data_IF_066962939239
#
_entry.id   IF_066962939239
#
_cell.length_a   1.000
_cell.length_b   1.000
_cell.length_c   1.000
_cell.angle_alpha   90.00
_cell.angle_beta   90.00
_cell.angle_gamma   90.00
#
_symmetry.space_group_name_H-M   'P 1'
#
loop_
_entity.id
_entity.type
_entity.pdbx_description
1 polymer ?
#
# COMPACT_ATOMS: atom_id res chain seq x y z
N UNK A 1 0.80 -2.25 -13.97
CA UNK A 1 1.23 -3.63 -13.28
C UNK A 1 1.82 -4.26 -13.67
N UNK A 2 2.75 -5.22 -13.10
CA UNK A 2 3.47 -6.53 -13.85
C UNK A 2 2.83 -7.54 -13.18
N UNK A 3 3.57 -8.46 -13.53
CA UNK A 3 2.32 -10.00 -13.09
C UNK A 3 1.38 -9.99 -13.26
N UNK A 4 0.58 -11.11 -12.49
CA UNK A 4 -0.84 -11.72 -12.42
C UNK A 4 -1.51 -11.47 -11.55
N UNK A 5 -2.48 -11.09 -11.53
CA UNK A 5 -4.02 -10.96 -10.54
C UNK A 5 -5.15 -11.86 -10.83
N UNK A 6 -5.18 -12.46 -9.84
CA UNK A 6 -5.86 -13.64 -9.89
C UNK A 6 -7.25 -13.47 -8.59
N UNK A 7 -8.51 -13.81 -8.59
CA UNK A 7 -9.71 -14.12 -8.04
C UNK A 7 -9.95 -15.28 -8.29
N UNK A 8 -10.61 -15.55 -6.79
CA UNK A 8 -11.39 -17.01 -6.62
C UNK A 8 -12.88 -16.66 -7.09
N UNK A 9 -13.52 -15.63 -6.77
CA UNK A 9 -14.66 -15.09 -7.81
C UNK A 9 -14.79 -14.21 -7.55
N UNK A 10 -15.99 -13.49 -8.63
CA UNK A 10 -16.15 -12.46 -9.07
C UNK A 10 -17.16 -11.79 -9.07
N UNK A 11 -17.89 -10.68 -8.81
CA UNK A 11 -19.60 -11.00 -9.13
C UNK A 11 -19.18 -9.29 -9.43
N UNK A 12 -20.66 -8.66 -10.43
CA UNK A 12 -20.90 -7.79 -10.88
C UNK A 12 -22.04 -7.07 -10.49
N UNK A 13 -22.26 -6.06 -10.35
CA UNK A 13 -23.64 -5.39 -10.26
C UNK A 13 -23.74 -4.50 -11.44
N UNK A 14 -24.95 -4.45 -11.48
CA UNK A 14 -25.09 -3.38 -13.07
C UNK A 14 -25.13 -1.31 -13.10
N UNK A 15 -24.76 -1.67 -11.51
CA UNK A 15 -24.28 -0.12 -11.13
C UNK A 15 -22.55 0.13 -11.23
N UNK A 16 -21.95 -1.10 -11.26
CA UNK A 16 -20.47 -0.78 -11.41
C UNK A 16 -19.63 -1.19 -10.25
N UNK A 17 -20.27 -1.87 -9.53
CA UNK A 17 -19.64 -2.13 -8.10
C UNK A 17 -19.33 -3.58 -8.25
N UNK A 18 -18.02 -4.22 -8.24
CA UNK A 18 -16.95 -5.49 -8.68
C UNK A 18 -17.24 -5.90 -7.36
N UNK A 19 -17.63 -7.12 -6.60
CA UNK A 19 -16.99 -7.80 -5.38
C UNK A 19 -16.12 -8.89 -5.74
N UNK A 20 -15.29 -8.97 -5.25
CA UNK A 20 -14.37 -10.50 -5.14
C UNK A 20 -13.66 -10.92 -3.93
N UNK A 21 -13.00 -12.51 -4.10
CA UNK A 21 -13.06 -13.66 -2.95
C UNK A 21 -11.73 -13.90 -3.47
N UNK A 22 -10.90 -14.15 -2.44
CA UNK A 22 -9.36 -14.73 -2.44
C UNK A 22 -8.46 -13.82 -3.95
N UNK A 23 -8.53 -12.47 -3.73
CA UNK A 23 -7.47 -11.97 -4.85
C UNK A 23 -6.01 -12.31 -4.28
N UNK A 24 -5.30 -12.45 -5.22
CA UNK A 24 -3.98 -12.72 -4.91
C UNK A 24 -3.21 -11.80 -6.38
N UNK A 25 -1.93 -11.23 -5.97
CA UNK A 25 -1.58 -10.39 -7.20
C UNK A 25 0.04 -10.81 -6.59
N UNK A 26 0.53 -11.92 -8.00
CA UNK A 26 1.87 -12.77 -7.90
C UNK A 26 3.10 -11.49 -9.24
N UNK A 27 4.02 -11.13 -8.15
CA UNK A 27 4.88 -11.01 -9.67
C UNK A 27 5.63 -12.05 -10.82
N UNK A 28 6.07 -11.33 -11.90
CA UNK A 28 6.69 -12.43 -12.92
C UNK A 28 7.28 -13.72 -12.21
N UNK A 29 7.96 -13.49 -10.80
CA UNK A 29 8.66 -14.94 -10.48
C UNK A 29 7.62 -15.71 -9.84
N UNK A 30 6.47 -15.28 -9.79
CA UNK A 30 5.32 -16.35 -8.85
C UNK A 30 4.95 -15.72 -7.43
N UNK A 31 6.18 -14.48 -7.03
CA UNK A 31 5.69 -13.96 -5.61
C UNK A 31 4.76 -13.73 -4.83
N UNK A 32 3.80 -14.12 -4.01
CA UNK A 32 2.67 -12.67 -3.75
C UNK A 32 3.21 -11.82 -3.33
N UNK A 33 2.75 -10.47 -4.13
CA UNK A 33 2.97 -9.54 -3.71
C UNK A 33 1.59 -8.92 -2.60
N UNK A 34 0.27 -9.09 -3.17
CA UNK A 34 -0.62 -8.77 -2.19
C UNK A 34 -1.55 -10.15 -2.23
N UNK A 35 -2.32 -9.73 -1.43
CA UNK A 35 -3.65 -10.35 -0.90
C UNK A 35 -4.48 -10.23 0.12
N UNK A 36 -5.95 -10.10 -0.45
CA UNK A 36 -7.23 -9.64 0.00
C UNK A 36 -8.15 -10.75 0.14
N UNK A 37 -8.10 -11.54 1.09
CA UNK A 37 -9.56 -12.24 0.92
C UNK A 37 -10.94 -11.80 0.41
N UNK A 38 -11.27 -10.70 1.15
CA UNK A 38 -12.20 -10.26 0.00
C UNK A 38 -11.89 -8.49 0.21
N UNK A 39 -12.75 -8.15 -0.83
CA UNK A 39 -13.01 -6.90 -1.48
C UNK A 39 -14.01 -6.26 -2.59
N UNK A 40 -14.33 -5.08 -2.72
CA UNK A 40 -15.19 -4.30 -3.41
C UNK A 40 -14.13 -3.28 -4.21
N UNK A 41 -14.30 -3.26 -5.69
CA UNK A 41 -13.36 -2.40 -6.32
C UNK A 41 -14.93 -1.63 -7.02
N UNK A 42 -15.54 -0.63 -6.34
CA UNK A 42 -16.18 0.64 -7.50
C UNK A 42 -15.49 0.78 -9.10
N UNK A 43 -15.95 1.01 -9.82
CA UNK A 43 -15.31 1.22 -11.09
C UNK A 43 -16.53 1.84 -11.79
N UNK A 44 -16.02 3.13 -12.55
CA UNK A 44 -16.70 4.10 -13.53
C UNK A 44 -17.78 2.89 -15.24
N UNK A 45 -19.34 2.80 -14.92
CA UNK A 45 -19.56 2.05 -15.49
C UNK A 45 -19.67 3.11 -17.44
N UNK A 46 -19.13 3.88 -17.13
CA UNK A 46 -19.16 4.53 -18.74
C UNK A 46 -18.06 3.86 -19.68
N UNK A 47 -16.85 3.36 -19.15
CA UNK A 47 -15.59 3.50 -18.93
C UNK A 47 -15.52 1.70 -19.56
N UNK A 48 -16.10 1.04 -18.50
CA UNK A 48 -16.63 -0.62 -18.82
C UNK A 48 -17.53 -0.41 -20.31
N UNK A 49 -19.17 0.10 -20.47
CA UNK A 49 -19.18 0.03 -21.71
C UNK A 49 -18.27 0.81 -22.65
N UNK A 50 -17.63 1.36 -23.13
CA UNK A 50 -17.04 1.76 -24.23
C UNK A 50 -15.70 1.12 -24.13
N UNK A 51 -15.72 0.42 -23.15
CA UNK A 51 -14.13 -0.73 -23.25
C UNK A 51 -12.92 -0.08 -23.30
N UNK A 52 -12.79 0.96 -22.60
CA UNK A 52 -11.83 1.81 -22.20
C UNK A 52 -11.19 1.84 -20.50
N UNK A 53 -10.93 0.44 -19.97
CA UNK A 53 -10.28 -0.22 -18.71
C UNK A 53 -9.22 0.66 -18.77
N UNK A 54 -8.89 1.73 -18.49
CA UNK A 54 -7.61 2.77 -18.03
C UNK A 54 -7.61 2.95 -16.19
N UNK A 55 -6.72 2.69 -16.17
CA UNK A 55 -6.29 2.60 -14.08
C UNK A 55 -7.18 3.90 -13.61
N UNK A 56 -7.61 5.11 -14.36
CA UNK A 56 -8.41 5.87 -14.23
C UNK A 56 -10.13 5.62 -14.00
N UNK A 57 -10.47 4.25 -14.46
CA UNK A 57 -11.90 3.67 -14.12
C UNK A 57 -12.32 3.43 -12.85
N UNK A 58 -11.10 2.85 -12.06
CA UNK A 58 -11.26 2.68 -10.73
C UNK A 58 -12.01 4.17 -9.84
N UNK A 59 -13.03 3.78 -8.63
CA UNK A 59 -12.99 4.98 -8.00
C UNK A 59 -13.33 5.15 -6.88
N UNK A 60 -13.16 3.48 -6.33
CA UNK A 60 -12.73 3.07 -5.10
C UNK A 60 -12.50 1.66 -4.77
N UNK A 61 -11.63 1.17 -3.99
CA UNK A 61 -11.30 -0.05 -3.67
C UNK A 61 -11.44 -0.13 -2.19
N UNK A 62 -12.40 -1.10 -1.71
CA UNK A 62 -12.62 -1.63 -0.14
C UNK A 62 -11.80 -3.09 0.05
N UNK A 63 -10.90 -2.87 0.99
CA UNK A 63 -10.44 -4.41 1.14
C UNK A 63 -10.65 -4.42 2.71
N UNK A 64 -11.24 -6.07 2.85
CA UNK A 64 -11.95 -6.78 3.86
C UNK A 64 -10.10 -7.70 4.43
N UNK A 65 -9.34 -7.64 5.31
CA UNK A 65 -8.52 -8.10 6.02
C UNK A 65 -7.42 -9.09 4.56
N UNK A 66 -6.59 -7.72 4.19
CA UNK A 66 -5.90 -7.93 3.03
C UNK A 66 -4.32 -7.66 3.64
N UNK A 67 -3.29 -8.19 3.38
CA UNK A 67 -2.25 -7.87 3.92
C UNK A 67 -1.33 -7.28 2.43
N UNK A 68 -0.22 -6.62 2.85
CA UNK A 68 0.03 -5.60 2.14
C UNK A 68 1.10 -5.56 2.51
N UNK A 69 2.67 -5.71 1.70
CA UNK A 69 3.84 -5.48 1.93
C UNK A 69 4.55 -4.06 0.99
N UNK A 70 5.53 -3.40 1.49
CA UNK A 70 5.96 -2.05 0.95
C UNK A 70 7.38 -2.02 1.34
N UNK A 71 8.24 -1.85 0.09
CA UNK A 71 9.37 -1.17 0.41
C UNK A 71 9.72 -0.14 -0.11
N UNK A 72 9.87 0.96 1.19
CA UNK A 72 9.96 2.50 0.82
C UNK A 72 11.93 2.11 0.44
N UNK A 73 12.12 2.69 -0.80
CA UNK A 73 13.63 2.62 -1.53
C UNK A 73 14.23 4.15 -0.86
N UNK A 74 15.23 4.34 -1.25
CA UNK A 74 16.41 5.48 -0.23
C UNK A 74 15.86 7.15 -0.70
N UNK A 75 14.82 6.58 -1.21
CA UNK A 75 14.57 8.25 -1.84
C UNK A 75 12.92 8.07 -1.58
N UNK A 76 12.30 7.21 -0.27
CA UNK A 76 11.20 7.04 0.12
C UNK A 76 9.60 6.50 -1.08
N UNK A 77 10.61 6.50 -2.48
CA UNK A 77 9.90 5.62 -3.29
C UNK A 77 9.09 4.73 -2.90
N UNK A 78 7.37 4.52 -2.66
CA UNK A 78 6.98 3.20 -2.40
C UNK A 78 6.86 2.32 -3.75
N UNK A 79 7.10 0.79 -3.08
CA UNK A 79 7.21 -0.09 -4.24
C UNK A 79 6.59 -1.31 -3.54
N UNK A 80 6.16 -1.97 -4.28
CA UNK A 80 5.50 -3.44 -3.46
C UNK A 80 6.00 -4.72 -3.48
N UNK A 81 6.53 -4.95 -2.19
CA UNK A 81 7.42 -6.20 -1.95
C UNK A 81 6.57 -7.68 -1.78
N UNK A 82 7.31 -8.78 -2.30
CA UNK A 82 6.65 -10.06 -1.26
C UNK A 82 6.54 -9.95 -0.12
N UNK A 83 5.15 -10.68 0.05
CA UNK A 83 5.04 -11.18 1.68
C UNK A 83 5.70 -11.84 2.02
N UNK A 84 6.32 -11.37 3.38
CA UNK A 84 7.16 -11.68 4.28
C UNK A 84 6.48 -13.12 5.03
N UNK A 85 7.54 -14.34 5.77
CA UNK A 85 6.79 -15.09 6.83
C UNK A 85 6.43 -14.01 7.88
N UNK A 86 7.29 -13.22 8.49
CA UNK A 86 6.87 -12.31 9.40
C UNK A 86 5.70 -11.40 9.66
N UNK A 87 4.47 -11.60 8.52
CA UNK A 87 3.18 -10.93 8.18
C UNK A 87 2.84 -12.01 9.12
N UNK A 88 3.20 -13.41 9.81
CA UNK A 88 2.06 -14.39 10.65
C UNK A 88 3.03 -14.31 11.71
N UNK A 89 4.00 -13.90 11.88
CA UNK A 89 4.54 -13.99 13.63
C UNK A 89 3.60 -13.31 14.57
N UNK A 90 3.98 -13.75 15.68
CA UNK A 90 3.34 -12.65 16.76
C UNK A 90 4.23 -11.38 16.78
N UNK A 91 3.53 -10.03 17.20
CA UNK A 91 4.08 -8.50 17.29
C UNK A 91 5.72 -8.77 17.92
N UNK A 92 5.53 -9.16 19.05
CA UNK A 92 6.53 -8.88 19.59
C UNK A 92 8.13 -10.68 19.32
N UNK A 93 7.77 -10.80 18.60
CA UNK A 93 8.85 -12.09 17.47
C UNK A 93 9.22 -11.64 16.03
N UNK A 94 8.36 -10.16 15.65
CA UNK A 94 8.99 -9.60 14.49
C UNK A 94 10.52 -8.73 14.96
N UNK A 95 11.35 -9.32 13.45
CA UNK A 95 12.53 -8.79 14.39
C UNK A 95 12.84 -7.50 12.80
N UNK A 96 13.94 -7.08 13.58
CA UNK A 96 14.31 -5.28 13.01
C UNK A 96 14.90 -5.90 11.36
N UNK A 97 15.02 -5.67 10.62
CA UNK A 97 15.71 -5.77 9.25
C UNK A 97 17.20 -6.13 9.54
N UNK A 98 17.68 -7.44 9.03
CA UNK A 98 18.89 -6.82 8.95
C UNK A 98 19.47 -6.19 8.13
N UNK A 99 20.65 -5.13 8.78
CA UNK A 99 21.24 -4.37 7.85
C UNK A 99 21.84 -4.98 6.62
N UNK A 100 21.42 -4.48 5.92
CA UNK A 100 21.56 -5.10 4.26
C UNK A 100 23.49 -4.53 3.83
N UNK A 101 23.93 -5.99 3.60
CA UNK A 101 24.71 -5.52 3.09
C UNK A 101 25.54 -4.82 2.69
N UNK A 102 26.66 -3.71 2.78
CA UNK A 102 26.79 -2.86 1.48
C UNK A 102 27.38 -3.59 -0.13
N UNK A 103 25.85 -3.52 -0.85
CA UNK A 103 26.42 -3.70 -1.91
C UNK A 103 27.03 -2.78 -3.02
N UNK A 104 27.64 -3.44 -3.98
CA UNK A 104 28.57 -2.71 -4.80
C UNK A 104 27.88 -1.58 -5.61
N UNK A 105 28.36 -0.42 -6.38
CA UNK A 105 27.50 0.54 -7.38
C UNK A 105 27.42 -0.45 -8.55
N UNK A 106 27.61 -1.72 -8.79
CA UNK A 106 27.25 -2.72 -9.73
C UNK A 106 26.33 -3.62 -9.31
N UNK A 107 25.91 -4.23 -8.36
CA UNK A 107 24.96 -4.96 -7.55
C UNK A 107 23.63 -4.10 -7.52
N UNK A 108 24.20 -2.73 -6.90
CA UNK A 108 22.94 -1.42 -6.69
C UNK A 108 22.40 -0.97 -8.21
N UNK A 109 22.76 -1.09 -9.15
CA UNK A 109 22.49 -1.12 -10.15
C UNK A 109 21.68 -1.86 -11.27
N UNK A 110 21.95 -3.22 -11.00
CA UNK A 110 21.47 -4.33 -11.48
C UNK A 110 20.24 -4.37 -10.53
N UNK A 111 19.96 -4.20 -9.23
CA UNK A 111 19.02 -4.63 -8.29
C UNK A 111 17.60 -3.33 -8.80
N UNK A 112 18.60 -2.01 -8.93
CA UNK A 112 17.32 -1.05 -9.32
C UNK A 112 16.99 -0.99 -10.88
N UNK A 113 17.36 -2.15 -11.59
CA UNK A 113 16.92 -2.39 -12.67
C UNK A 113 15.71 -3.10 -12.45
N UNK A 114 15.70 -4.45 -11.46
CA UNK A 114 15.12 -5.64 -11.13
C UNK A 114 13.77 -5.30 -10.30
N UNK A 115 13.62 -4.00 -9.71
CA UNK A 115 12.94 -3.70 -9.12
C UNK A 115 11.67 -3.25 -9.54
N UNK A 116 10.85 -3.81 -9.67
CA UNK A 116 9.37 -4.15 -10.36
C UNK A 116 8.98 -2.75 -10.16
N UNK A 117 9.18 -1.53 -10.56
CA UNK A 117 7.86 -0.31 -10.39
C UNK A 117 6.89 -0.80 -10.90
N UNK A 118 6.16 -1.20 -9.88
CA UNK A 118 4.56 -2.03 -10.08
C UNK A 118 3.36 -0.90 -10.13
N UNK A 119 3.43 0.04 -10.05
CA UNK A 119 2.16 1.05 -9.87
C UNK A 119 3.44 1.60 -10.94
N UNK A 120 3.24 2.17 -12.25
CA UNK A 120 2.96 3.86 -13.19
C UNK A 120 1.82 3.95 -13.44
N UNK A 121 1.77 5.12 -13.03
CA UNK A 121 0.34 5.57 -13.12
C UNK A 121 0.50 6.75 -14.05
N UNK A 122 2.04 7.30 -15.06
CA UNK A 122 1.48 7.76 -16.02
C UNK A 122 1.53 9.46 -16.08
N UNK A 123 1.57 10.08 -15.01
CA UNK A 123 0.78 10.57 -14.86
C UNK A 123 -0.61 11.33 -14.88
N UNK A 124 -1.60 10.18 -15.47
CA UNK A 124 -3.05 10.32 -15.47
C UNK A 124 -3.48 10.63 -13.76
N UNK A 125 -4.61 11.60 -13.91
CA UNK A 125 -5.53 11.94 -12.96
C UNK A 125 -6.09 10.64 -11.95
N UNK A 126 -5.52 10.36 -11.07
CA UNK A 126 -6.00 9.48 -9.83
C UNK A 126 -7.15 9.93 -8.91
N UNK A 127 -8.57 9.38 -9.02
CA UNK A 127 -9.49 10.20 -7.99
C UNK A 127 -9.99 8.84 -7.53
N UNK A 128 -9.39 8.60 -6.44
CA UNK A 128 -9.86 7.12 -5.37
C UNK A 128 -10.01 7.42 -4.64
N UNK A 129 -11.12 6.37 -3.92
CA UNK A 129 -11.10 6.13 -2.60
C UNK A 129 -10.85 4.71 -2.09
N UNK A 130 -9.96 4.70 -1.44
CA UNK A 130 -9.24 3.62 -0.73
C UNK A 130 -9.93 3.30 0.70
N UNK A 131 -10.49 2.02 0.83
CA UNK A 131 -10.91 1.67 2.23
C UNK A 131 -10.17 0.41 2.66
N UNK A 132 -9.07 -0.12 3.83
CA UNK A 132 -9.01 -1.13 4.87
C UNK A 132 -9.35 -1.35 5.68
N UNK A 133 -10.18 -2.48 5.68
CA UNK A 133 -10.49 -2.91 6.87
C UNK A 133 -9.77 -4.57 7.88
N UNK A 134 -9.81 -4.19 9.02
CA UNK A 134 -9.08 -5.24 9.77
C UNK A 134 -7.22 -5.54 9.33
N UNK A 135 -6.87 -4.73 8.34
CA UNK A 135 -5.53 -5.38 7.39
C UNK A 135 -4.82 -5.33 7.85
N UNK A 136 -3.61 -5.66 7.28
CA UNK A 136 -1.95 -5.99 8.25
C UNK A 136 -1.51 -5.32 6.70
N UNK A 137 -0.42 -4.73 7.16
CA UNK A 137 0.60 -3.43 6.82
C UNK A 137 2.22 -3.84 7.36
N UNK A 138 2.97 -4.82 6.38
CA UNK A 138 4.41 -4.55 6.62
C UNK A 138 5.01 -3.45 5.74
N UNK A 139 6.07 -2.72 6.47
CA UNK A 139 6.78 -1.89 5.89
C UNK A 139 8.17 -1.87 6.12
N UNK A 140 8.58 -2.18 4.97
CA UNK A 140 10.42 -1.81 4.98
C UNK A 140 10.67 -0.19 4.62
N UNK A 141 11.57 0.16 5.00
CA UNK A 141 12.60 1.87 5.23
C UNK A 141 13.79 1.40 5.38
N UNK A 142 14.48 1.33 4.25
CA UNK A 142 16.10 0.90 4.98
C UNK A 142 15.79 0.12 5.64
N UNK A 143 17.05 0.33 7.17
CA UNK A 143 16.85 -0.79 7.94
C UNK A 143 15.97 -0.49 8.92
N UNK A 144 14.82 -0.03 8.85
CA UNK A 144 13.80 -0.51 9.64
C UNK A 144 12.55 -1.62 9.08
N UNK A 145 12.04 -1.68 9.63
CA UNK A 145 11.03 -3.11 9.33
C UNK A 145 9.82 -3.14 10.73
N UNK A 146 8.47 -3.03 9.86
CA UNK A 146 7.09 -2.92 10.85
C UNK A 146 6.40 -4.19 10.34
N UNK A 147 5.85 -4.17 11.01
CA UNK A 147 4.76 -5.46 10.53
C UNK A 147 3.58 -4.77 11.84
N UNK A 148 2.53 -3.93 11.41
CA UNK A 148 1.50 -3.21 11.86
C UNK A 148 -0.08 -4.13 11.42
N UNK A 149 -0.35 -4.56 12.92
CA UNK A 149 -2.16 -5.97 12.29
C UNK A 149 -3.36 -4.33 13.00
N UNK A 150 -4.16 -5.08 12.14
CA UNK A 150 -5.89 -4.35 12.30
C UNK A 150 -5.50 -3.11 12.35
N UNK A 151 -5.16 -2.93 10.68
CA UNK A 151 -5.01 -1.32 9.97
C UNK A 151 -6.72 -1.30 9.64
N UNK A 152 -7.22 -0.30 9.72
CA UNK A 152 -8.83 0.04 9.64
C UNK A 152 -7.97 1.32 8.98
N UNK A 153 -8.59 1.96 7.25
CA UNK A 153 -8.42 3.20 7.00
C UNK A 153 -8.84 3.59 5.75
N UNK A 154 -9.27 4.76 5.96
CA UNK A 154 -10.12 5.63 4.64
C UNK A 154 -8.93 6.57 4.24
N UNK A 155 -8.84 6.62 3.20
CA UNK A 155 -7.42 7.66 1.94
C UNK A 155 -8.63 7.67 0.83
N UNK A 156 -8.50 9.15 0.79
CA UNK A 156 -9.38 10.09 -0.37
C UNK A 156 -7.97 10.86 -1.31
N UNK A 157 -7.74 10.13 -2.29
CA UNK A 157 -6.50 10.31 -3.20
C UNK A 157 -7.25 11.36 -4.62
N UNK A 158 -7.03 12.39 -4.73
CA UNK A 158 -7.17 12.84 -5.76
C UNK A 158 -5.51 13.67 -5.86
N UNK A 159 -5.01 13.24 -7.29
CA UNK A 159 -3.83 13.34 -7.83
C UNK A 159 -3.37 15.25 -7.93
N UNK A 160 -4.83 15.58 -8.24
CA UNK A 160 -4.59 17.46 -8.66
C UNK A 160 -5.34 17.95 -7.81
N UNK A 161 -5.74 17.79 -6.40
CA UNK A 161 -6.01 18.59 -5.67
C UNK A 161 -5.46 17.97 -4.12
N UNK A 162 -5.89 16.80 -2.97
CA UNK A 162 -5.07 16.84 -2.38
C UNK A 162 -5.45 15.11 -1.57
N UNK A 163 -4.63 14.42 -1.03
CA UNK A 163 -4.65 13.23 -0.78
C UNK A 163 -5.26 13.29 0.93
N UNK A 164 -6.63 12.89 1.31
CA UNK A 164 -6.71 12.60 2.90
C UNK A 164 -6.63 11.42 3.34
N UNK A 165 -6.09 11.26 4.38
CA UNK A 165 -5.60 10.04 5.31
C UNK A 165 -6.23 9.88 6.43
N UNK A 166 -6.82 8.99 7.40
CA UNK A 166 -7.37 8.76 8.57
C UNK A 166 -7.75 7.22 8.42
N UNK A 167 -6.42 6.86 9.41
CA UNK A 167 -5.86 5.26 9.41
C UNK A 167 -5.70 5.17 11.23
N UNK A 168 -6.17 4.04 11.70
CA UNK A 168 -5.95 3.61 12.80
C UNK A 168 -5.18 2.12 12.92
N UNK A 169 -4.46 1.87 14.10
CA UNK A 169 -4.29 0.69 13.79
C UNK A 169 -4.28 -0.09 15.27
N UNK A 170 -3.81 -1.23 15.51
CA UNK A 170 -3.69 -1.96 16.80
C UNK A 170 -2.11 -2.01 17.06
N UNK A 171 -1.95 -3.25 17.42
CA UNK A 171 -0.20 -3.19 18.22
C UNK A 171 0.69 -3.47 16.41
N UNK A 172 2.20 -2.72 16.90
CA UNK A 172 3.12 -3.06 15.75
C UNK A 172 4.07 -3.66 16.29
N UNK A 173 4.99 -4.08 15.30
CA UNK A 173 6.53 -4.50 16.13
C UNK A 173 7.27 -4.44 15.14
N UNK A 174 8.98 -5.06 15.33
CA UNK A 174 9.75 -4.85 14.22
C UNK A 174 10.77 -4.01 15.12
N UNK A 175 11.36 -3.05 14.64
CA UNK A 175 12.22 -1.85 15.30
C UNK A 175 11.63 -0.88 16.06
N UNK A 176 10.58 -0.96 16.05
CA UNK A 176 9.89 -0.54 17.44
C UNK A 176 8.13 -1.52 17.57
N UNK A 177 7.99 -0.90 19.21
CA UNK A 177 6.98 -1.94 19.44
C UNK A 177 5.95 -0.87 19.83
N UNK A 178 4.73 -0.88 19.63
CA UNK A 178 3.85 -0.11 20.19
C UNK A 178 2.29 -0.40 19.48
N UNK A 179 1.24 -0.16 20.91
CA UNK A 179 0.30 -0.66 20.96
C UNK A 179 -1.05 -0.01 20.30
N UNK A 180 -0.39 0.81 19.44
CA UNK A 180 -1.47 1.55 17.79
C UNK A 180 -0.79 2.48 17.89
N UNK A 181 -0.98 3.03 16.57
CA UNK A 181 -1.32 4.16 15.58
C UNK A 181 -2.11 5.12 15.11
N UNK A 182 -2.41 6.16 15.48
CA UNK A 182 -3.50 7.33 14.53
C UNK A 182 -2.92 7.94 13.79
N UNK A 183 -3.06 8.03 12.47
CA UNK A 183 -3.15 9.03 11.69
C UNK A 183 -3.62 9.67 10.98
N UNK A 184 -3.95 10.85 11.23
CA UNK A 184 -5.29 11.65 10.10
C UNK A 184 -4.42 12.82 9.69
N UNK A 185 -4.96 13.04 8.89
CA UNK A 185 -4.61 14.61 7.67
C UNK A 185 -4.93 15.16 6.35
N UNK A 186 -3.66 15.94 5.74
CA UNK A 186 -3.95 16.05 4.56
C UNK A 186 -2.83 16.91 3.98
N UNK A 187 -2.45 16.01 2.97
CA UNK A 187 -1.64 16.39 2.06
C UNK A 187 -1.67 17.53 0.48
N UNK A 188 -1.88 18.64 0.63
CA UNK A 188 -2.25 19.43 -0.88
C UNK A 188 -1.43 19.36 -1.60
N UNK A 189 -1.67 18.62 -3.14
CA UNK A 189 -1.16 18.45 -4.04
C UNK A 189 -0.90 19.82 -5.15
N UNK A 190 -1.80 20.79 -4.81
CA UNK A 190 -1.88 21.29 -6.32
C UNK A 190 -0.66 22.49 -6.05
N UNK A 191 0.53 22.72 -5.34
CA UNK A 191 1.77 23.12 -5.25
C UNK A 191 2.39 22.45 -5.87
N UNK A 192 2.56 21.25 -5.80
CA UNK A 192 3.42 20.00 -6.19
C UNK A 192 3.33 20.30 -8.02
N UNK A 193 2.38 20.24 -8.66
CA UNK A 193 1.81 20.66 -9.88
C UNK A 193 2.68 22.24 -10.30
N UNK A 194 3.07 22.75 -9.56
CA UNK A 194 4.08 23.94 -9.72
C UNK A 194 5.39 23.83 -9.59
N UNK A 195 5.28 22.19 -9.32
CA UNK A 195 6.98 21.99 -9.02
C UNK A 195 7.41 22.86 -7.46
N UNK A 196 6.44 23.31 -6.32
CA UNK A 196 6.62 23.43 -4.96
C UNK A 196 6.57 22.34 -3.99
N UNK A 197 6.97 22.42 -2.89
CA UNK A 197 6.84 21.53 -2.01
C UNK A 197 5.77 21.39 -1.62
N UNK A 198 4.92 20.04 -1.51
CA UNK A 198 3.33 20.14 -1.00
C UNK A 198 3.47 20.61 0.25
N UNK A 199 1.64 21.08 0.74
CA UNK A 199 1.82 21.66 2.34
C UNK A 199 1.22 20.05 3.20
N UNK A 200 1.47 20.02 4.09
CA UNK A 200 1.22 18.81 4.85
C UNK A 200 0.69 19.52 6.18
N UNK A 201 -0.75 18.78 6.61
CA UNK A 201 -1.17 19.22 7.89
C UNK A 201 -1.63 17.59 8.38
N UNK A 202 -0.58 17.07 9.19
CA UNK A 202 -0.75 15.63 9.60
C UNK A 202 -0.54 15.60 11.31
N UNK A 203 -1.87 15.13 11.94
CA UNK A 203 -1.61 14.35 12.95
C UNK A 203 -1.46 12.96 12.74
N UNK A 204 -0.36 12.75 13.79
CA UNK A 204 0.47 11.44 14.43
C UNK A 204 0.35 11.14 15.79
N UNK A 205 -0.46 10.18 16.04
CA UNK A 205 -0.23 9.79 17.14
C UNK A 205 0.16 8.15 17.99
N UNK A 206 1.05 8.00 18.16
CA UNK A 206 1.39 6.84 18.89
C UNK A 206 1.38 6.40 20.44
N UNK A 207 0.68 4.79 20.40
CA UNK A 207 0.26 4.22 22.45
C UNK A 207 1.23 3.81 22.02
N UNK A 208 1.71 4.16 23.24
CA UNK A 208 2.24 2.57 24.35
C UNK A 208 3.92 1.95 23.53
N UNK A 209 4.83 3.39 22.93
CA UNK A 209 5.98 3.11 22.27
C UNK A 209 7.17 2.71 23.34
N UNK A 210 7.58 1.44 22.96
CA UNK A 210 9.26 0.85 23.28
C UNK A 210 10.18 1.23 22.31
N UNK A 211 10.41 2.02 22.56
CA UNK A 211 11.77 2.71 21.53
C UNK A 211 12.97 1.10 22.30
N UNK A 212 12.93 0.72 22.95
CA UNK A 212 13.98 -0.35 23.39
C UNK A 212 14.54 -1.50 22.54
N UNK A 213 13.79 -1.81 21.60
CA UNK A 213 13.62 -3.04 21.09
C UNK A 213 14.71 -3.17 19.53
#
# INVERSE_FOLDING_TARGET
>A
MRGTVTVESLSATPWGTLTFTGLVWKDPEGHELFNAPSGKVRVNMWDVVTRNFKSSAIKGIELDDAVIVIDLDDNNRLDFAPISPDVNKPINEVEPRPKAPKKTTQERQEELGKKVRNFNWQGQHLDLKITLRNSQLEVFNRNRHYVIKNVNSKIDLDSKRAIRIDMETGKFGGTAIGDGLVLKGRVDLKDVLKHRMPQLDLQFDVKGVDPSS
#
